data_IF_012674245048
#
_entry.id   IF_012674245048
#
_cell.length_a   1.000
_cell.length_b   1.000
_cell.length_c   1.000
_cell.angle_alpha   90.00
_cell.angle_beta   90.00
_cell.angle_gamma   90.00
#
_symmetry.space_group_name_H-M   'P 1'
#
loop_
_entity.id
_entity.type
_entity.pdbx_description
1 polymer ?
#
# COMPACT_ATOMS: atom_id res chain seq x y z
N UNK A 1 1.93 -16.42 5.26
CA UNK A 1 1.71 -15.25 5.99
C UNK A 1 1.25 -14.25 5.02
N UNK A 2 1.38 -14.42 3.45
CA UNK A 2 1.01 -13.44 2.97
C UNK A 2 0.50 -14.34 1.30
N UNK A 3 -0.30 -15.88 1.67
CA UNK A 3 -0.52 -16.49 0.43
C UNK A 3 -1.42 -15.84 -0.22
N UNK A 4 -1.23 -15.56 -1.52
CA UNK A 4 -2.35 -14.94 -2.28
C UNK A 4 -2.15 -13.42 -2.22
N UNK A 5 -1.56 -12.91 -1.52
CA UNK A 5 -1.03 -11.36 -1.65
C UNK A 5 0.02 -10.76 -2.69
N UNK A 6 -0.47 -10.18 -3.45
CA UNK A 6 0.58 -9.48 -4.48
C UNK A 6 1.00 -8.36 -4.34
N UNK A 7 0.38 -7.60 -3.98
CA UNK A 7 0.99 -5.98 -2.95
C UNK A 7 0.38 -5.76 -2.06
N UNK A 8 1.36 -5.01 -0.74
CA UNK A 8 0.35 -4.07 0.16
C UNK A 8 0.92 -2.60 0.13
N UNK A 9 -0.30 -2.46 0.41
CA UNK A 9 -0.77 -0.56 0.50
C UNK A 9 -0.46 -0.02 2.09
N UNK A 10 0.21 0.80 2.27
CA UNK A 10 0.67 1.05 3.79
C UNK A 10 0.51 2.86 3.91
N UNK A 11 -0.06 3.43 5.26
CA UNK A 11 0.71 4.41 5.29
C UNK A 11 1.80 4.90 5.30
N UNK A 12 2.34 6.16 5.63
CA UNK A 12 3.59 7.06 5.55
C UNK A 12 4.08 6.54 7.07
N UNK A 13 3.82 6.71 7.90
CA UNK A 13 4.02 6.02 9.54
C UNK A 13 4.02 4.52 9.41
N UNK A 14 3.31 3.77 8.54
CA UNK A 14 3.73 2.43 8.38
C UNK A 14 4.75 2.10 7.64
N UNK A 15 5.37 3.50 7.10
CA UNK A 15 6.30 3.28 6.10
C UNK A 15 7.89 3.34 7.46
N UNK A 16 7.44 4.65 8.07
CA UNK A 16 8.65 4.94 9.02
C UNK A 16 8.77 3.92 9.96
N UNK A 17 7.75 3.14 10.53
CA UNK A 17 8.12 1.93 11.31
C UNK A 17 8.41 1.13 10.32
N UNK A 18 8.39 0.67 9.25
CA UNK A 18 8.67 -0.63 8.98
C UNK A 18 10.08 -0.32 8.46
N UNK A 19 10.58 0.60 8.01
CA UNK A 19 12.01 1.12 8.12
C UNK A 19 13.19 1.16 8.93
N UNK A 20 11.99 1.52 10.17
CA UNK A 20 13.23 1.32 11.31
C UNK A 20 13.25 0.45 11.92
N UNK A 21 12.08 -0.41 11.69
CA UNK A 21 11.65 -2.02 12.62
C UNK A 21 12.87 -3.44 11.77
N UNK A 22 12.44 -2.58 10.30
CA UNK A 22 12.92 -4.46 9.30
C UNK A 22 14.16 -4.12 9.16
N UNK A 23 14.59 -2.75 8.64
CA UNK A 23 16.32 -2.60 8.24
C UNK A 23 16.24 -2.99 6.86
N UNK A 24 17.41 -4.03 6.90
CA UNK A 24 17.77 -4.71 5.17
C UNK A 24 16.75 -6.28 5.10
N UNK A 25 16.08 -6.52 6.11
CA UNK A 25 15.89 -7.92 5.64
C UNK A 25 14.58 -7.95 4.99
N UNK A 26 13.80 -6.97 5.17
CA UNK A 26 12.77 -6.56 4.43
C UNK A 26 11.46 -7.17 4.55
N UNK A 27 10.58 -6.55 5.32
CA UNK A 27 9.22 -7.11 6.65
C UNK A 27 8.28 -7.65 5.54
N UNK A 28 8.04 -7.56 4.51
CA UNK A 28 6.66 -8.17 3.64
C UNK A 28 7.13 -8.90 2.41
N UNK A 29 8.58 -8.99 2.19
CA UNK A 29 8.78 -9.60 0.61
C UNK A 29 7.99 -9.21 -0.50
N UNK A 30 7.22 -8.32 -0.42
CA UNK A 30 6.55 -7.72 -1.49
C UNK A 30 6.55 -6.88 -1.97
N UNK A 31 6.11 -6.15 -2.96
CA UNK A 31 6.20 -5.05 -3.30
C UNK A 31 4.65 -3.72 -2.57
N UNK A 32 5.14 -2.77 -1.89
CA UNK A 32 4.60 -1.95 -0.75
C UNK A 32 4.35 -0.61 -1.47
N UNK A 33 3.28 -0.16 -1.67
CA UNK A 33 2.55 1.13 -1.77
C UNK A 33 2.58 2.10 -0.61
N UNK A 34 3.40 3.05 -1.06
CA UNK A 34 3.53 4.19 0.72
C UNK A 34 2.11 5.02 0.01
N UNK A 35 1.06 5.75 0.78
CA UNK A 35 0.29 6.66 0.36
C UNK A 35 0.50 7.71 1.03
N UNK A 36 1.45 9.01 0.32
CA UNK A 36 1.76 10.00 1.09
C UNK A 36 2.03 11.04 0.49
N UNK A 37 1.51 12.48 0.88
CA UNK A 37 1.40 13.99 0.20
C UNK A 37 2.63 14.32 -0.23
N UNK A 38 4.21 13.61 0.09
CA UNK A 38 5.61 13.82 -0.10
C UNK A 38 6.03 12.95 -1.18
N UNK A 39 6.42 13.20 -2.37
CA UNK A 39 7.67 12.70 -3.23
C UNK A 39 8.56 12.08 -2.12
N UNK A 40 8.79 10.91 -3.20
CA UNK A 40 10.34 10.37 -2.51
C UNK A 40 10.34 9.46 -3.46
N UNK A 41 11.72 9.06 -3.47
CA UNK A 41 12.16 8.04 -4.45
C UNK A 41 11.84 6.96 -4.00
N UNK A 42 11.72 5.90 -4.95
CA UNK A 42 11.33 4.43 -4.50
C UNK A 42 12.52 3.65 -3.77
N UNK A 43 11.97 2.97 -2.67
CA UNK A 43 13.08 2.47 -1.88
C UNK A 43 13.16 0.62 -1.88
N UNK A 44 14.20 0.21 -2.54
CA UNK A 44 14.18 -1.19 -2.41
C UNK A 44 14.96 -1.90 -1.60
N UNK A 45 14.46 -2.46 -0.42
CA UNK A 45 15.25 -3.50 0.85
C UNK A 45 14.88 -4.74 0.34
N UNK A 46 16.16 -5.42 -0.31
CA UNK A 46 16.17 -7.21 -0.41
C UNK A 46 14.71 -7.47 -1.35
N UNK A 47 13.66 -8.39 -0.77
CA UNK A 47 12.37 -8.71 -1.48
C UNK A 47 11.54 -7.84 -1.45
N UNK A 48 11.36 -6.77 -0.88
CA UNK A 48 10.76 -5.47 -0.35
C UNK A 48 10.90 -4.27 -1.32
N UNK A 49 10.07 -3.99 -1.83
CA UNK A 49 9.91 -2.49 -2.31
C UNK A 49 9.09 -1.74 -2.27
N UNK A 50 9.47 -0.27 -1.93
CA UNK A 50 8.48 0.58 -1.46
C UNK A 50 8.38 2.26 -2.44
N UNK A 51 7.01 1.70 -3.31
CA UNK A 51 6.71 2.98 -3.91
C UNK A 51 5.46 3.93 -3.57
N UNK A 52 6.16 5.55 -3.62
CA UNK A 52 5.68 6.08 -2.96
C UNK A 52 4.58 7.31 -4.13
N UNK A 53 3.27 7.15 -3.40
CA UNK A 53 2.00 7.79 -4.62
C UNK A 53 1.27 8.93 -3.50
N UNK A 54 1.96 9.89 -4.43
CA UNK A 54 1.24 11.62 -4.03
C UNK A 54 -0.54 11.59 -4.75
N UNK A 55 -0.90 10.63 -4.72
CA UNK A 55 -2.64 11.26 -5.62
C UNK A 55 -3.76 10.58 -4.53
N UNK A 56 -3.72 10.43 -3.52
CA UNK A 56 -4.08 9.64 -2.51
C UNK A 56 -4.62 8.36 -2.79
N UNK A 57 -5.62 7.88 -2.49
CA UNK A 57 -5.97 6.26 -2.09
C UNK A 57 -6.16 5.77 -3.34
N UNK A 58 -7.30 6.17 -4.21
CA UNK A 58 -7.81 6.07 -5.31
C UNK A 58 -5.99 5.43 -6.47
N UNK A 59 -4.76 6.32 -6.50
CA UNK A 59 -4.43 6.17 -7.38
C UNK A 59 -2.70 4.94 -6.94
N UNK A 60 -3.29 5.38 -5.24
CA UNK A 60 -2.45 3.89 -4.94
C UNK A 60 -3.06 2.25 -5.15
N UNK A 61 -4.08 2.54 -5.06
CA UNK A 61 -5.09 1.28 -5.27
C UNK A 61 -4.45 0.68 -6.61
N UNK A 62 -4.68 1.58 -7.63
CA UNK A 62 -4.74 0.99 -8.87
C UNK A 62 -3.04 0.92 -9.13
N UNK A 63 -2.11 1.68 -8.77
CA UNK A 63 -0.53 1.16 -8.85
C UNK A 63 -0.44 -0.18 -7.76
N UNK A 64 -1.12 -0.60 -6.88
CA UNK A 64 -0.98 -1.70 -6.19
C UNK A 64 -1.62 -2.90 -6.75
N UNK A 65 -2.91 -2.60 -7.20
CA UNK A 65 -3.04 -3.64 -8.35
C UNK A 65 -2.33 -3.96 -9.62
N UNK A 66 -1.73 -3.27 -10.25
CA UNK A 66 -0.92 -2.95 -11.34
C UNK A 66 0.51 -4.23 -10.47
N UNK A 67 0.87 -3.74 -9.30
CA UNK A 67 1.71 -4.65 -8.57
C UNK A 67 1.17 -6.27 -7.98
N UNK A 68 0.36 -5.95 -7.77
CA UNK A 68 -0.28 -7.41 -7.34
C UNK A 68 -0.66 -8.26 -8.89
N UNK A 69 -0.51 -7.86 -9.71
CA UNK A 69 -1.42 -8.70 -10.94
C UNK A 69 -2.44 -9.13 -10.52
N UNK A 70 -2.32 -10.77 -10.12
CA UNK A 70 -3.93 -11.95 -10.65
C UNK A 70 -4.16 -11.53 -9.06
N UNK A 71 -3.02 -11.24 -8.28
CA UNK A 71 -3.04 -11.53 -6.61
C UNK A 71 -4.12 -10.21 -5.89
N UNK A 72 -4.22 -10.83 -4.58
CA UNK A 72 -4.72 -9.79 -4.08
C UNK A 72 -4.05 -8.32 -3.48
N UNK A 73 -4.85 -7.58 -3.30
CA UNK A 73 -4.17 -6.29 -2.18
C UNK A 73 -4.24 -6.42 -1.39
N UNK A 74 -3.34 -6.24 -0.26
CA UNK A 74 -3.62 -5.98 0.92
C UNK A 74 -2.94 -5.10 1.69
N UNK A 75 -4.21 -4.52 2.15
CA UNK A 75 -4.43 -3.31 2.92
C UNK A 75 -3.66 -3.34 4.22
N UNK A 76 -2.24 -3.08 4.51
CA UNK A 76 -1.85 -2.85 5.80
C UNK A 76 -1.58 -1.47 6.37
N UNK A 77 -2.83 -1.20 6.77
CA UNK A 77 -2.77 0.22 7.84
C UNK A 77 -2.28 1.55 7.71
N UNK A 78 -3.23 2.29 7.64
CA UNK A 78 -3.86 3.48 8.54
C UNK A 78 -5.17 3.46 8.72
N UNK A 79 -5.53 3.22 10.07
CA UNK A 79 -7.42 3.45 10.27
C UNK A 79 -7.57 4.75 9.04
N UNK A 80 -7.30 5.80 8.66
CA UNK A 80 -7.55 6.70 7.79
C UNK A 80 -7.66 6.20 6.28
N UNK A 81 -6.79 5.02 5.92
CA UNK A 81 -6.56 4.56 4.55
C UNK A 81 -8.10 3.82 4.45
N UNK A 82 -8.55 3.26 5.38
CA UNK A 82 -9.05 2.03 5.55
C UNK A 82 -10.59 3.46 5.78
N UNK A 83 -10.89 4.38 5.99
CA UNK A 83 -11.63 5.16 6.41
C UNK A 83 -11.64 6.04 4.59
N UNK A 84 -10.60 5.99 4.07
CA UNK A 84 -10.71 6.88 2.92
C UNK A 84 -11.30 6.13 1.80
N UNK A 85 -10.54 4.86 1.98
CA UNK A 85 -11.66 3.69 0.93
C UNK A 85 -13.24 3.68 1.38
N UNK A 86 -13.56 3.59 2.75
CA UNK A 86 -14.83 3.27 2.67
C UNK A 86 -15.61 4.92 2.49
N UNK A 87 -15.25 6.03 2.81
CA UNK A 87 -15.57 7.41 2.42
C UNK A 87 -15.70 7.49 0.78
N UNK A 88 -14.48 6.74 -0.14
CA UNK A 88 -14.90 6.69 -1.78
C UNK A 88 -15.69 6.11 -1.83
N UNK A 89 -15.73 4.96 -1.77
CA UNK A 89 -16.86 4.22 -1.36
C UNK A 89 -18.40 4.49 -1.18
N UNK A 90 -18.60 5.47 -0.17
CA UNK A 90 -19.77 6.05 0.13
C UNK A 90 -20.64 7.22 -0.32
N UNK A 91 -19.75 7.77 -1.31
CA UNK A 91 -19.84 8.51 -2.57
C UNK A 91 -20.39 8.16 -3.61
N UNK A 92 -20.30 6.34 -3.79
CA UNK A 92 -20.65 5.60 -4.86
C UNK A 92 -21.65 4.37 -4.68
N UNK A 93 -23.02 5.30 -4.33
CA UNK A 93 -23.95 4.63 -4.05
C UNK A 93 -24.70 4.53 -5.68
N UNK A 94 -23.39 2.67 -6.07
CA UNK A 94 -23.95 1.60 -6.74
C UNK A 94 -23.43 0.64 -7.02
N UNK A 95 -23.04 -0.50 -6.29
CA UNK A 95 -22.74 -1.86 -6.91
C UNK A 95 -21.57 -2.34 -6.26
N UNK A 96 -21.85 -3.87 -5.67
CA UNK A 96 -21.33 -4.76 -4.92
C UNK A 96 -19.60 -4.80 -5.51
N UNK A 97 -18.59 -4.82 -4.48
CA UNK A 97 -17.42 -5.54 -4.75
C UNK A 97 -16.88 -6.70 -3.29
#
# INVERSE_FOLDING_TARGET
MFEGTGAVLIGPRTFDVAIDVWGEDGAFGLPCVVVTHREAAPVHRTKTSFEFVTGGILPAIARARKLAGEQDVCIMGGATLALQYLAATSSMNCGCI
#
